data_IF_668411624257
#
_entry.id   IF_668411624257
#
_cell.length_a   1.000
_cell.length_b   1.000
_cell.length_c   1.000
_cell.angle_alpha   90.00
_cell.angle_beta   90.00
_cell.angle_gamma   90.00
#
_symmetry.space_group_name_H-M   'P 1'
#
loop_
_entity.id
_entity.type
_entity.pdbx_description
1 polymer ?
#
# COMPACT_ATOMS: atom_id res chain seq x y z
N UNK A 1 -4.48 4.89 -1.09
CA UNK A 1 -4.01 4.27 0.50
C UNK A 1 -4.70 5.48 1.77
N UNK A 2 -4.47 6.42 1.67
CA UNK A 2 -5.37 6.56 3.62
C UNK A 2 -6.68 6.54 3.44
N UNK A 3 -7.54 6.31 2.64
CA UNK A 3 -8.74 5.80 2.71
C UNK A 3 -8.86 4.32 2.85
N UNK A 4 -8.50 3.41 2.55
CA UNK A 4 -7.99 1.91 2.61
C UNK A 4 -7.30 1.42 3.94
N UNK A 5 -6.28 2.56 4.92
CA UNK A 5 -5.94 2.26 5.67
C UNK A 5 -7.08 2.57 7.01
N UNK A 6 -7.70 3.95 6.71
CA UNK A 6 -9.05 4.31 7.53
C UNK A 6 -10.00 2.95 7.72
N UNK A 7 -10.26 2.46 6.50
CA UNK A 7 -10.77 1.71 6.99
C UNK A 7 -10.55 0.58 7.66
N UNK A 8 -9.73 -0.28 7.29
CA UNK A 8 -8.89 -1.14 7.63
C UNK A 8 -8.46 -1.03 9.70
N UNK A 9 -8.09 0.23 10.10
CA UNK A 9 -8.03 0.66 11.26
C UNK A 9 -10.05 0.10 12.03
N UNK A 10 -10.52 0.54 11.32
CA UNK A 10 -11.63 -0.17 11.96
C UNK A 10 -12.32 -1.29 11.95
N UNK A 11 -11.87 -2.29 11.72
CA UNK A 11 -12.34 -3.63 11.44
C UNK A 11 -11.30 -4.48 12.27
N UNK A 12 -11.64 -5.55 12.74
CA UNK A 12 -10.78 -6.71 13.11
C UNK A 12 -10.75 -7.86 11.80
N UNK A 13 -9.47 -7.97 12.31
CA UNK A 13 -9.16 -9.60 11.02
C UNK A 13 -8.14 -8.79 10.70
N UNK A 14 -6.97 -9.85 9.83
CA UNK A 14 -6.23 -9.89 8.87
C UNK A 14 -6.95 -9.37 7.32
N UNK A 15 -6.06 -8.45 6.90
CA UNK A 15 -6.60 -7.63 5.65
C UNK A 15 -5.45 -7.90 4.28
N UNK A 16 -5.79 -8.17 3.17
CA UNK A 16 -4.49 -7.90 2.16
C UNK A 16 -4.75 -7.03 1.69
N UNK A 17 -3.77 -6.62 0.87
CA UNK A 17 -3.70 -5.37 0.24
C UNK A 17 -2.46 -5.61 -1.34
N UNK A 18 -3.07 -5.39 -2.12
CA UNK A 18 -2.35 -5.98 -3.33
C UNK A 18 -2.01 -4.60 -3.94
N UNK A 19 -0.87 -4.10 -4.28
CA UNK A 19 -0.75 -2.81 -5.11
C UNK A 19 0.70 -3.41 -6.09
N UNK A 20 0.94 -2.27 -6.79
CA UNK A 20 1.94 -2.60 -8.08
C UNK A 20 2.80 -0.88 -7.77
N UNK A 21 3.63 -0.94 -6.23
CA UNK A 21 4.38 -0.03 -6.86
C UNK A 21 5.65 0.00 -7.77
N UNK A 22 6.12 0.75 -8.25
CA UNK A 22 7.26 1.11 -8.89
C UNK A 22 7.80 2.48 -9.50
N UNK A 23 8.90 1.96 -9.96
CA UNK A 23 9.77 3.23 -10.17
C UNK A 23 9.94 4.25 -11.51
N UNK A 24 8.95 3.82 -12.14
CA UNK A 24 8.88 4.75 -13.44
C UNK A 24 7.99 4.43 -14.30
N UNK A 25 6.82 5.50 -13.77
CA UNK A 25 5.85 5.82 -14.82
C UNK A 25 5.79 5.56 -16.80
N UNK A 26 6.69 6.12 -17.44
CA UNK A 26 6.90 6.26 -18.89
C UNK A 26 7.25 4.81 -18.62
N UNK A 27 8.12 3.67 -18.46
CA UNK A 27 8.67 2.92 -18.68
C UNK A 27 7.65 1.70 -18.67
N UNK A 28 7.00 1.31 -17.58
CA UNK A 28 5.73 0.79 -17.13
C UNK A 28 4.79 0.68 -17.73
N UNK A 29 4.50 2.20 -18.29
CA UNK A 29 3.07 2.52 -19.02
C UNK A 29 3.33 1.90 -20.50
N UNK A 30 4.32 2.59 -20.90
CA UNK A 30 4.60 2.14 -22.05
C UNK A 30 4.57 -0.10 -22.32
N UNK A 31 5.30 -0.41 -21.45
CA UNK A 31 4.87 -1.78 -20.96
C UNK A 31 4.06 -2.74 -20.79
N UNK A 32 2.99 -2.00 -19.88
CA UNK A 32 1.71 -2.81 -19.79
C UNK A 32 0.12 -2.02 -19.99
N UNK A 33 0.81 -0.49 -20.40
CA UNK A 33 -0.43 -0.03 -20.99
C UNK A 33 -1.85 0.30 -20.13
N UNK A 34 -1.78 0.07 -18.89
CA UNK A 34 -2.87 -0.29 -17.94
C UNK A 34 -3.41 1.79 -17.28
N UNK A 35 -2.60 2.26 -17.80
CA UNK A 35 -2.56 3.73 -17.50
C UNK A 35 -2.95 3.92 -16.01
N UNK A 36 -1.73 3.02 -15.24
CA UNK A 36 -1.39 3.19 -13.70
C UNK A 36 -0.70 4.36 -13.63
N UNK A 37 -0.35 4.41 -12.14
CA UNK A 37 0.27 5.78 -11.01
C UNK A 37 1.24 4.71 -10.67
N UNK A 38 2.60 4.16 -10.80
CA UNK A 38 3.22 3.29 -10.18
C UNK A 38 3.75 4.50 -9.25
N UNK A 39 4.52 5.14 -9.59
CA UNK A 39 5.09 6.31 -8.84
C UNK A 39 4.38 6.72 -7.51
N UNK A 40 3.40 7.13 -7.72
CA UNK A 40 2.87 7.74 -6.93
C UNK A 40 2.36 6.48 -5.94
N UNK A 41 2.25 5.56 -6.36
CA UNK A 41 1.54 4.44 -5.30
C UNK A 41 2.84 4.01 -4.42
N UNK A 42 4.07 3.58 -4.99
CA UNK A 42 5.43 3.89 -4.67
C UNK A 42 5.52 4.33 -3.32
N UNK A 43 5.85 6.31 -4.04
CA UNK A 43 5.70 7.38 -3.12
C UNK A 43 4.99 7.23 -1.88
N UNK A 44 3.35 6.72 -1.54
CA UNK A 44 1.91 6.88 -1.16
C UNK A 44 2.62 5.72 0.05
N UNK A 45 3.15 4.56 -0.60
CA UNK A 45 3.58 3.35 0.68
C UNK A 45 4.34 3.56 1.18
N UNK A 46 5.56 4.26 0.77
CA UNK A 46 7.27 4.48 1.18
C UNK A 46 7.51 6.10 1.83
N UNK A 47 6.16 6.65 2.55
CA UNK A 47 5.75 7.99 3.17
C UNK A 47 5.83 7.67 4.27
N UNK A 48 6.50 8.42 5.11
CA UNK A 48 6.76 9.24 6.79
C UNK A 48 5.16 8.89 6.91
N UNK A 49 3.81 9.64 5.81
CA UNK A 49 2.84 10.03 6.52
C UNK A 49 1.98 8.35 6.93
N UNK A 50 2.23 7.74 6.08
CA UNK A 50 1.81 6.05 6.32
C UNK A 50 2.39 5.54 7.32
N UNK A 51 3.60 5.60 7.23
CA UNK A 51 3.95 4.47 8.28
C UNK A 51 3.85 5.20 9.66
N UNK A 52 3.91 6.46 10.15
CA UNK A 52 3.33 7.15 11.41
C UNK A 52 1.75 6.84 11.42
N UNK A 53 1.04 6.49 10.05
CA UNK A 53 -0.46 6.06 10.76
C UNK A 53 -0.74 5.07 11.29
N UNK A 54 0.09 3.85 10.39
CA UNK A 54 -0.14 2.42 10.63
C UNK A 54 -0.29 2.22 12.06
N UNK A 55 1.11 2.95 12.51
CA UNK A 55 1.70 2.96 13.81
C UNK A 55 0.72 3.67 14.85
N UNK A 56 -0.11 4.71 14.71
CA UNK A 56 -0.66 5.51 15.34
C UNK A 56 -1.94 4.70 15.75
N UNK A 57 -2.30 3.30 14.97
CA UNK A 57 -3.90 3.28 14.82
C UNK A 57 -3.40 1.65 15.04
N UNK A 58 -2.41 1.22 15.67
CA UNK A 58 -2.42 -0.07 15.78
C UNK A 58 -2.21 -1.61 14.29
N UNK A 59 -2.11 -0.83 13.76
CA UNK A 59 -1.96 -1.98 12.19
C UNK A 59 -0.82 -2.44 12.06
N UNK A 60 -0.47 -3.86 12.34
CA UNK A 60 0.15 -4.95 12.14
C UNK A 60 0.32 -4.76 11.06
N UNK A 61 1.77 -4.89 10.19
CA UNK A 61 2.02 -5.08 9.08
C UNK A 61 2.53 -6.75 8.85
N UNK A 62 1.45 -7.62 8.58
CA UNK A 62 2.19 -9.05 8.37
C UNK A 62 2.56 -9.97 7.36
N UNK A 63 3.03 -10.57 7.27
CA UNK A 63 3.10 -11.86 5.93
C UNK A 63 2.54 -12.70 6.11
N UNK A 64 2.49 -13.50 4.76
CA UNK A 64 1.64 -14.83 4.86
C UNK A 64 2.17 -16.06 5.75
N UNK A 65 3.48 -15.56 6.18
CA UNK A 65 3.91 -16.91 7.25
C UNK A 65 3.77 -16.49 8.89
N UNK A 66 2.87 -15.48 8.91
CA UNK A 66 2.38 -14.82 10.01
C UNK A 66 0.88 -15.60 10.44
N UNK A 67 0.44 -15.98 9.67
CA UNK A 67 -1.36 -16.42 9.65
C UNK A 67 -1.12 -17.40 10.32
N UNK A 68 -0.19 -18.63 10.53
CA UNK A 68 -0.38 -19.93 11.65
C UNK A 68 -1.08 -20.06 12.67
#
# INVERSE_FOLDING_TARGET
LMGILKSVSKKSGTHELMIHPGLNNTLLGNQYKWGYHWEDELQAVCSNHTHLYIRQHNIELINYGDLI
#
